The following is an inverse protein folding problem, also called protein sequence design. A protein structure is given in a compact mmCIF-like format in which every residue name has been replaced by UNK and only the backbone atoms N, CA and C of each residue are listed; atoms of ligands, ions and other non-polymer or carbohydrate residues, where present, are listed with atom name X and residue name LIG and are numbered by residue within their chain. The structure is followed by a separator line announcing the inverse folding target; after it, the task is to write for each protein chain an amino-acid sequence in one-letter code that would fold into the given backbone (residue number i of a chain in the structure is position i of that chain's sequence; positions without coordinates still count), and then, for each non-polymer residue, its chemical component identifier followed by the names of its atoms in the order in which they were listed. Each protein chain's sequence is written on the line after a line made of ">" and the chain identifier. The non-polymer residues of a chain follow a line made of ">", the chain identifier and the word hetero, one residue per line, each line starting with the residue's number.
data_IF_046860711610
#
_entry.id   IF_046860711610
#
_cell.length_a   1.000
_cell.length_b   1.000
_cell.length_c   1.000
_cell.angle_alpha   90.00
_cell.angle_beta   90.00
_cell.angle_gamma   90.00
#
_symmetry.space_group_name_H-M   'P 1'
#
loop_
_entity.id
_entity.type
_entity.pdbx_description
1 polymer ?
#
# COMPACT_ATOMS: atom_id res chain seq x y z
N UNK A 1 59.74 34.73 60.75
CA UNK A 1 59.14 34.96 59.71
C UNK A 1 59.28 34.74 58.55
N UNK A 2 60.50 35.07 57.55
CA UNK A 2 60.66 34.35 56.60
C UNK A 2 60.20 33.26 55.95
N UNK A 3 60.58 32.17 56.77
CA UNK A 3 60.07 30.54 56.64
C UNK A 3 58.52 30.37 56.36
N UNK A 4 57.57 31.33 56.98
CA UNK A 4 56.25 31.51 57.50
C UNK A 4 55.49 31.56 55.68
N UNK A 5 56.12 32.78 55.40
CA UNK A 5 55.64 33.40 54.43
C UNK A 5 56.13 32.75 53.06
N UNK A 6 57.35 31.87 52.86
CA UNK A 6 57.83 31.13 52.11
C UNK A 6 56.43 29.81 51.66
N UNK A 7 56.44 29.14 52.91
CA UNK A 7 55.53 28.20 53.27
C UNK A 7 53.84 28.47 52.78
N UNK A 8 53.78 29.67 52.73
CA UNK A 8 52.61 29.98 52.76
C UNK A 8 52.42 30.63 51.32
N UNK A 9 53.34 31.07 50.27
CA UNK A 9 53.33 30.98 48.96
C UNK A 9 53.19 29.89 48.55
N UNK A 10 54.40 28.85 49.03
CA UNK A 10 54.02 27.43 48.05
C UNK A 10 52.75 26.69 48.49
N UNK A 11 52.05 26.82 49.32
CA UNK A 11 51.05 26.13 49.56
C UNK A 11 49.66 26.91 48.62
N UNK A 12 49.92 27.87 48.56
CA UNK A 12 49.07 28.62 47.37
C UNK A 12 49.16 28.90 45.96
N UNK A 13 50.31 28.60 45.78
CA UNK A 13 51.33 27.79 44.44
C UNK A 13 50.61 26.51 43.96
N UNK A 14 50.97 25.80 45.19
CA UNK A 14 50.27 23.81 45.10
C UNK A 14 48.84 23.99 44.82
N UNK A 15 47.58 25.08 45.29
CA UNK A 15 46.48 25.04 45.11
C UNK A 15 45.65 25.44 44.20
N UNK A 16 46.88 26.57 43.73
CA UNK A 16 46.73 26.91 42.17
C UNK A 16 46.29 25.71 41.09
N UNK A 17 48.04 25.15 41.34
CA UNK A 17 48.19 24.18 40.42
C UNK A 17 47.26 23.42 40.25
N UNK A 18 47.15 22.61 41.78
CA UNK A 18 45.90 21.61 41.74
C UNK A 18 44.49 21.82 41.71
N UNK A 19 43.95 23.35 41.47
CA UNK A 19 42.86 24.04 40.92
C UNK A 19 42.90 24.05 39.21
N UNK A 20 43.82 24.38 38.60
CA UNK A 20 44.17 24.34 37.34
C UNK A 20 44.19 23.01 36.62
N UNK A 21 44.75 21.80 37.23
CA UNK A 21 45.17 20.50 37.21
C UNK A 21 43.58 20.07 37.04
N UNK A 22 42.60 20.20 38.15
CA UNK A 22 41.27 20.19 37.96
C UNK A 22 40.29 20.41 37.14
N UNK A 23 40.96 21.77 37.09
CA UNK A 23 39.77 22.69 35.56
C UNK A 23 40.42 22.05 34.41
N UNK A 24 41.65 21.42 33.82
CA UNK A 24 41.86 21.06 33.21
C UNK A 24 41.54 19.34 33.04
N UNK A 25 41.20 18.89 33.71
CA UNK A 25 40.68 17.39 33.84
C UNK A 25 38.97 17.88 33.73
N UNK A 26 38.34 18.58 34.48
CA UNK A 26 36.95 19.02 34.53
C UNK A 26 36.48 19.47 33.10
N UNK A 27 37.39 20.35 32.03
CA UNK A 27 37.20 20.77 30.87
C UNK A 27 38.25 19.52 30.23
N UNK A 28 38.90 18.99 30.14
CA UNK A 28 38.77 17.85 28.63
C UNK A 28 37.61 17.18 28.45
N UNK A 29 36.77 17.92 27.42
CA UNK A 29 36.42 17.31 26.89
C UNK A 29 36.49 15.85 26.43
N UNK A 30 35.84 14.95 27.53
CA UNK A 30 36.02 13.46 26.96
C UNK A 30 35.63 13.56 25.19
N UNK A 31 36.87 13.35 24.26
CA UNK A 31 35.83 12.83 23.22
C UNK A 31 35.98 11.81 23.59
N UNK A 32 34.63 11.76 23.58
CA UNK A 32 33.81 10.10 23.31
C UNK A 32 34.23 10.04 21.87
N UNK A 33 35.20 8.38 22.03
CA UNK A 33 35.24 7.69 20.81
C UNK A 33 33.92 7.34 20.57
N UNK A 34 33.10 8.01 19.89
CA UNK A 34 31.86 7.60 19.47
C UNK A 34 31.69 7.18 17.75
N UNK A 35 31.31 5.61 17.89
CA UNK A 35 31.96 5.03 16.70
C UNK A 35 31.24 5.44 15.81
N UNK A 36 31.25 6.44 14.88
CA UNK A 36 30.35 7.21 13.98
C UNK A 36 31.04 6.43 12.45
N UNK A 37 30.05 5.67 12.02
CA UNK A 37 29.56 5.17 10.81
C UNK A 37 28.82 6.01 9.52
N UNK A 38 29.79 6.75 8.80
CA UNK A 38 29.16 7.57 7.66
C UNK A 38 30.27 7.36 6.17
N UNK A 39 28.69 7.30 5.33
CA UNK A 39 29.76 7.33 3.77
C UNK A 39 30.36 8.44 3.65
N UNK A 40 31.96 7.86 2.95
CA UNK A 40 32.75 9.29 2.63
C UNK A 40 32.43 9.29 1.16
N UNK A 41 31.75 10.51 1.00
CA UNK A 41 31.20 11.30 -0.38
C UNK A 41 33.15 12.24 -1.03
N UNK A 42 33.20 11.58 -2.28
CA UNK A 42 34.92 12.01 -2.60
C UNK A 42 34.09 13.90 -3.46
N UNK A 43 33.30 14.45 -2.71
CA UNK A 43 32.61 15.70 -3.19
C UNK A 43 32.28 16.73 -1.95
N UNK A 44 32.39 17.56 -2.02
CA UNK A 44 31.60 19.06 -1.21
C UNK A 44 30.63 17.94 -0.18
N UNK A 45 29.95 17.27 -0.71
CA UNK A 45 28.57 16.46 0.84
C UNK A 45 29.59 15.83 1.83
N UNK A 46 30.43 15.35 1.46
CA UNK A 46 31.53 14.58 3.22
C UNK A 46 31.46 16.12 3.96
N UNK A 47 32.35 17.34 3.29
CA UNK A 47 32.28 17.89 4.30
C UNK A 47 31.12 18.70 5.13
N UNK A 48 29.75 18.81 4.05
CA UNK A 48 28.51 18.68 4.68
C UNK A 48 27.89 17.89 6.06
N UNK A 49 28.42 16.49 5.27
CA UNK A 49 28.18 15.43 6.37
C UNK A 49 28.67 15.84 8.05
N UNK A 50 30.08 16.03 7.70
CA UNK A 50 30.77 15.96 8.70
C UNK A 50 30.79 16.86 9.60
N UNK A 51 30.05 18.51 9.52
CA UNK A 51 29.76 19.91 9.73
C UNK A 51 28.04 19.50 10.90
N UNK A 52 27.67 18.33 10.03
CA UNK A 52 26.34 18.45 10.34
C UNK A 52 26.45 17.33 11.48
N UNK A 53 27.20 16.07 11.60
CA UNK A 53 27.26 14.98 12.52
C UNK A 53 27.65 15.86 14.25
N UNK A 54 28.82 16.91 13.65
CA UNK A 54 29.64 17.28 14.65
C UNK A 54 28.25 18.17 15.64
N UNK A 55 27.33 18.87 15.06
CA UNK A 55 26.42 19.23 15.31
C UNK A 55 25.11 18.84 16.18
N UNK A 56 24.91 17.56 15.22
CA UNK A 56 23.78 16.44 15.37
C UNK A 56 23.70 15.55 16.87
N UNK A 57 25.34 15.17 17.23
CA UNK A 57 25.83 13.81 18.19
C UNK A 57 26.03 15.27 19.44
N UNK A 58 25.17 14.32 20.61
CA UNK A 58 25.20 14.77 21.85
C UNK A 58 26.28 14.09 23.02
N UNK A 59 26.47 14.71 23.78
CA UNK A 59 27.19 14.18 24.72
C UNK A 59 26.41 12.62 25.43
N UNK A 60 25.07 12.11 24.95
CA UNK A 60 24.35 10.70 25.16
C UNK A 60 24.51 10.22 24.34
N UNK A 61 25.27 10.58 22.77
CA UNK A 61 25.06 9.60 22.40
C UNK A 61 26.08 8.95 22.05
N UNK A 62 26.27 7.22 21.51
CA UNK A 62 26.85 6.47 21.90
C UNK A 62 27.32 5.66 20.29
N UNK A 63 26.63 5.44 19.65
CA UNK A 63 26.79 5.16 18.39
C UNK A 63 25.38 5.81 17.33
N UNK A 64 26.60 5.88 16.71
CA UNK A 64 25.38 6.76 14.82
C UNK A 64 25.55 5.57 13.57
N UNK A 65 24.69 5.71 12.94
CA UNK A 65 24.60 4.25 11.97
C UNK A 65 23.83 5.16 10.72
N UNK A 66 23.73 4.66 9.61
CA UNK A 66 23.22 5.68 8.46
C UNK A 66 23.04 4.70 7.56
N UNK A 67 22.09 5.35 6.74
CA UNK A 67 21.39 4.34 5.20
C UNK A 67 21.22 5.80 4.18
N UNK A 68 21.88 5.37 2.82
CA UNK A 68 21.47 6.00 1.69
C UNK A 68 20.60 5.77 1.04
N UNK A 69 19.66 6.57 0.48
CA UNK A 69 18.61 6.53 -0.17
C UNK A 69 18.94 6.99 -1.50
N UNK A 70 18.15 6.65 -2.30
CA UNK A 70 17.91 7.37 -3.72
C UNK A 70 16.26 7.60 -4.52
N UNK A 71 16.20 8.44 -4.71
CA UNK A 71 14.92 8.74 -5.82
C UNK A 71 15.27 9.51 -7.20
N UNK A 72 15.78 9.74 -8.37
CA UNK A 72 16.37 10.35 -9.60
C UNK A 72 17.31 10.72 -9.18
N UNK A 73 17.67 12.24 -9.22
CA UNK A 73 18.67 12.99 -8.72
C UNK A 73 19.20 13.21 -7.85
N UNK A 74 18.38 12.66 -6.50
CA UNK A 74 18.36 13.18 -5.39
C UNK A 74 18.46 11.93 -4.67
N UNK A 75 19.45 12.09 -3.23
CA UNK A 75 20.10 11.40 -2.53
C UNK A 75 19.83 12.01 -1.00
N UNK A 76 19.03 10.80 -0.27
CA UNK A 76 19.02 11.30 1.00
C UNK A 76 20.56 10.35 1.83
N UNK A 77 20.75 11.09 3.07
CA UNK A 77 21.41 10.53 3.97
C UNK A 77 20.74 10.42 5.34
N UNK A 78 20.24 9.11 5.74
CA UNK A 78 19.72 9.56 7.25
C UNK A 78 20.43 8.65 7.70
N UNK A 79 20.48 9.27 9.02
CA UNK A 79 21.61 9.14 10.92
C UNK A 79 20.61 8.74 11.33
N UNK A 80 20.77 7.45 12.16
CA UNK A 80 20.27 7.10 13.36
C UNK A 80 20.97 7.52 14.50
N UNK A 81 20.74 8.17 15.28
CA UNK A 81 21.48 8.49 16.69
C UNK A 81 20.77 7.49 17.62
N UNK A 82 21.89 6.62 18.38
CA UNK A 82 21.86 5.60 19.55
C UNK A 82 22.16 6.37 20.72
N UNK A 83 21.50 6.09 21.95
CA UNK A 83 22.37 5.87 22.96
C UNK A 83 22.01 4.18 23.75
N UNK A 84 23.03 3.69 23.83
CA UNK A 84 23.49 1.99 23.43
C UNK A 84 22.72 1.59 22.35
N UNK A 85 21.73 0.42 22.65
CA UNK A 85 20.46 0.29 22.04
C UNK A 85 19.26 0.96 21.37
N UNK A 86 18.83 2.06 22.28
CA UNK A 86 18.26 3.01 22.08
C UNK A 86 17.84 4.20 20.87
N UNK A 87 17.58 3.82 19.88
CA UNK A 87 17.23 4.95 19.17
C UNK A 87 16.76 6.23 19.84
N UNK A 88 17.33 7.40 20.03
CA UNK A 88 17.03 8.21 20.44
C UNK A 88 16.57 9.90 19.37
N UNK A 89 17.33 9.74 18.27
CA UNK A 89 17.29 10.49 17.61
C UNK A 89 17.60 9.41 16.07
N UNK A 90 16.38 10.68 14.86
CA UNK A 90 16.53 10.61 13.05
C UNK A 90 17.03 11.77 12.76
N UNK A 91 17.45 11.75 11.79
CA UNK A 91 18.34 13.29 11.40
C UNK A 91 18.28 13.08 9.42
N UNK A 92 17.97 13.54 8.36
CA UNK A 92 18.39 13.30 7.30
C UNK A 92 19.09 14.36 6.46
N UNK A 93 19.87 14.04 5.49
CA UNK A 93 20.17 15.13 4.43
C UNK A 93 20.08 14.57 3.30
N UNK A 94 19.12 15.70 2.83
CA UNK A 94 18.77 15.97 1.32
C UNK A 94 19.73 16.30 -0.05
N UNK A 95 20.46 15.66 -0.57
CA UNK A 95 21.03 16.48 -1.99
C UNK A 95 20.46 16.00 -3.31
N UNK A 96 20.34 17.28 -3.84
CA UNK A 96 20.75 17.20 -5.54
C UNK A 96 21.56 17.66 -5.88
N UNK A 97 22.37 16.42 -6.77
CA UNK A 97 23.29 16.57 -6.82
C UNK A 97 24.80 16.82 -5.58
N UNK A 98 25.10 17.80 -5.52
CA UNK A 98 25.97 18.16 -4.93
C UNK A 98 25.53 19.38 -4.01
N UNK A 99 24.32 19.96 -3.98
CA UNK A 99 23.38 21.12 -3.40
C UNK A 99 22.74 20.19 -2.30
N UNK A 100 22.88 20.30 -0.69
CA UNK A 100 21.88 19.99 0.27
C UNK A 100 20.73 21.31 -0.32
N UNK A 101 19.20 20.44 0.07
CA UNK A 101 17.66 21.39 -0.49
C UNK A 101 17.28 20.47 1.12
N UNK A 102 15.85 21.38 1.01
CA UNK A 102 14.88 21.19 2.47
C UNK A 102 14.04 19.88 1.77
N UNK A 103 13.24 19.59 2.96
CA UNK A 103 12.14 18.89 2.64
C UNK A 103 10.85 19.53 2.12
N UNK A 104 11.03 20.74 2.17
CA UNK A 104 10.11 22.15 1.42
C UNK A 104 10.72 22.47 0.25
N UNK A 105 11.47 21.98 -0.39
CA UNK A 105 11.98 22.00 -1.38
C UNK A 105 11.32 20.82 -2.44
N UNK A 106 11.65 19.81 -2.01
CA UNK A 106 11.14 18.41 -2.52
C UNK A 106 9.54 18.50 -2.34
N UNK A 107 9.07 18.80 -1.36
CA UNK A 107 7.11 18.70 -1.55
C UNK A 107 6.38 19.80 -0.90
N UNK A 108 5.15 20.01 -1.22
CA UNK A 108 4.06 20.64 -1.21
C UNK A 108 3.94 20.35 0.57
N UNK A 109 4.23 20.67 1.73
CA UNK A 109 4.13 20.24 2.95
C UNK A 109 2.23 19.89 2.91
N UNK A 110 1.49 21.04 2.40
CA UNK A 110 0.13 21.23 2.53
C UNK A 110 -0.41 19.48 1.86
N UNK A 111 -0.28 19.31 0.63
CA UNK A 111 -0.40 18.11 0.11
C UNK A 111 0.15 16.69 1.03
N UNK A 112 1.52 17.14 1.34
CA UNK A 112 2.28 15.83 2.15
C UNK A 112 1.32 15.76 3.61
N UNK A 113 0.51 16.58 4.25
CA UNK A 113 0.13 16.36 5.11
C UNK A 113 -1.30 15.76 5.01
N UNK A 114 -2.05 15.98 4.00
CA UNK A 114 -3.25 14.85 4.03
C UNK A 114 -2.53 13.56 3.72
N UNK A 115 -1.71 13.31 2.62
CA UNK A 115 -1.47 12.45 2.72
C UNK A 115 -1.00 11.30 3.71
N UNK A 116 -0.12 12.09 4.66
CA UNK A 116 0.26 11.50 5.56
C UNK A 116 -1.06 10.98 6.87
N UNK A 117 -1.97 11.70 6.80
CA UNK A 117 -3.11 11.81 7.74
C UNK A 117 -3.92 10.21 7.21
N UNK A 118 -4.18 10.37 5.83
CA UNK A 118 -4.67 9.05 5.24
C UNK A 118 -3.81 7.96 5.65
N UNK A 119 -2.81 7.76 5.67
CA UNK A 119 -2.16 7.10 5.15
C UNK A 119 -1.73 6.44 7.22
N UNK A 120 -2.17 7.52 8.42
CA UNK A 120 -2.25 7.15 9.85
C UNK A 120 -2.51 8.04 10.46
N UNK A 121 -3.78 7.94 10.90
CA UNK A 121 -4.90 8.59 11.46
C UNK A 121 -4.39 8.62 12.98
N UNK A 122 -3.63 8.32 13.36
CA UNK A 122 -2.72 8.29 14.71
C UNK A 122 -2.17 9.81 14.71
N UNK A 123 -1.41 9.86 13.76
CA UNK A 123 -0.60 11.14 13.39
C UNK A 123 -1.52 12.59 13.91
N UNK A 124 -1.20 13.39 14.62
CA UNK A 124 -1.65 14.58 14.90
C UNK A 124 -0.68 15.26 13.93
N UNK A 125 -0.83 15.67 12.58
CA UNK A 125 -0.41 16.48 11.85
C UNK A 125 -0.15 18.36 12.21
N UNK A 126 -1.43 18.56 12.96
CA UNK A 126 -1.05 19.83 13.38
C UNK A 126 -0.16 20.27 14.66
N UNK A 127 0.83 18.96 15.35
CA UNK A 127 1.37 19.05 16.02
C UNK A 127 2.99 18.72 15.91
N UNK A 128 2.77 18.49 14.52
CA UNK A 128 4.24 17.99 13.72
C UNK A 128 5.03 19.40 13.44
N UNK A 129 5.77 19.69 13.59
CA UNK A 129 7.40 20.35 13.24
C UNK A 129 7.58 19.77 12.26
N UNK A 130 7.33 20.50 10.83
CA UNK A 130 7.45 19.75 9.21
C UNK A 130 9.13 19.82 9.41
N UNK A 131 9.93 20.86 9.76
CA UNK A 131 11.31 21.14 9.84
C UNK A 131 12.00 19.81 10.32
N UNK A 132 11.40 19.06 11.21
CA UNK A 132 11.90 17.22 12.01
C UNK A 132 11.30 16.66 11.34
N UNK A 133 10.46 16.27 9.98
CA UNK A 133 10.06 15.12 9.40
C UNK A 133 11.81 15.20 8.53
N UNK A 134 12.23 13.99 8.97
CA UNK A 134 12.90 12.82 7.96
C UNK A 134 12.79 12.18 6.84
N UNK A 135 13.43 12.23 6.04
CA UNK A 135 13.12 11.22 4.94
C UNK A 135 14.46 10.19 4.27
N UNK A 136 13.82 9.11 3.91
CA UNK A 136 14.69 7.99 3.30
C UNK A 136 14.14 7.63 2.17
N UNK A 137 15.08 8.20 1.12
CA UNK A 137 14.04 7.74 -0.42
C UNK A 137 14.64 6.18 -0.51
N UNK A 138 13.79 5.27 -0.60
CA UNK A 138 13.91 3.78 -1.49
C UNK A 138 13.44 4.04 -2.71
N UNK A 139 13.43 3.11 -3.83
CA UNK A 139 13.17 3.13 -4.67
C UNK A 139 12.23 3.50 -5.59
N UNK A 140 11.04 2.69 -5.05
CA UNK A 140 9.69 2.94 -5.44
C UNK A 140 8.93 3.76 -4.55
N UNK A 141 9.21 3.95 -2.94
CA UNK A 141 9.00 4.32 -1.99
C UNK A 141 9.73 5.31 -1.48
N UNK A 142 8.98 6.36 -0.27
CA UNK A 142 9.78 7.18 0.55
C UNK A 142 9.50 6.58 1.86
N UNK A 143 10.18 6.51 2.75
CA UNK A 143 9.95 6.09 4.21
C UNK A 143 10.12 7.72 4.96
N UNK A 144 8.93 7.87 5.66
CA UNK A 144 9.25 9.10 6.48
C UNK A 144 9.41 8.77 8.07
N UNK A 145 10.43 9.80 8.53
CA UNK A 145 10.37 9.70 10.08
C UNK A 145 10.16 10.62 10.73
N UNK A 146 8.75 10.66 11.62
CA UNK A 146 8.21 11.49 12.25
C UNK A 146 8.65 11.82 13.53
N UNK A 147 9.10 13.01 14.14
CA UNK A 147 9.19 13.05 15.53
C UNK A 147 8.08 13.58 16.42
N UNK A 148 7.47 12.42 17.10
CA UNK A 148 6.18 13.22 17.95
C UNK A 148 6.92 13.31 19.37
N UNK A 149 7.18 14.31 19.96
CA UNK A 149 7.84 14.55 21.18
C UNK A 149 9.11 13.97 21.70
N UNK A 150 9.07 12.22 21.93
CA UNK A 150 10.23 11.83 22.44
C UNK A 150 9.86 10.54 21.40
N UNK A 151 9.22 10.29 20.95
CA UNK A 151 8.59 9.12 19.73
C UNK A 151 9.04 9.54 18.56
N UNK A 152 9.57 8.20 17.78
CA UNK A 152 10.11 8.43 16.09
C UNK A 152 9.36 7.44 15.91
N UNK A 153 7.95 7.68 14.85
CA UNK A 153 7.11 6.99 14.16
C UNK A 153 7.69 7.01 12.42
N UNK A 154 7.89 6.14 11.96
CA UNK A 154 8.02 5.33 10.85
C UNK A 154 6.95 5.01 9.72
N UNK A 155 6.92 5.54 8.44
CA UNK A 155 5.87 5.39 7.79
C UNK A 155 6.41 5.09 6.17
N UNK A 156 6.20 4.24 6.21
CA UNK A 156 6.60 3.95 4.39
C UNK A 156 5.26 4.41 3.26
N UNK A 157 5.81 5.15 2.44
CA UNK A 157 4.56 5.70 1.67
C UNK A 157 5.10 5.50 -0.20
N UNK A 158 4.42 4.64 -1.00
CA UNK A 158 4.88 4.68 -2.20
C UNK A 158 4.76 5.62 -3.15
N UNK A 159 5.82 5.89 -4.14
CA UNK A 159 6.29 7.26 -4.61
C UNK A 159 4.75 7.79 -5.26
N UNK A 160 3.87 6.66 -6.24
CA UNK A 160 3.11 6.85 -6.68
C UNK A 160 1.81 7.84 -5.75
N UNK A 161 1.29 7.34 -4.58
CA UNK A 161 0.58 8.31 -3.64
C UNK A 161 1.58 9.92 -3.52
N UNK A 162 2.71 9.86 -3.32
CA UNK A 162 3.51 11.47 -2.91
C UNK A 162 3.22 12.32 -4.04
N UNK A 163 3.19 11.42 -5.58
CA UNK A 163 3.30 12.31 -6.84
C UNK A 163 2.86 13.62 -7.05
N UNK A 164 1.55 13.84 -6.07
CA UNK A 164 0.35 15.19 -6.47
C UNK A 164 1.44 16.06 -5.19
N UNK A 165 1.93 15.66 -4.22
CA UNK A 165 3.04 16.41 -3.16
C UNK A 165 4.04 17.03 -3.30
N UNK A 166 4.66 15.92 -4.69
CA UNK A 166 6.17 16.07 -4.95
C UNK A 166 6.42 17.53 -5.51
N UNK A 167 7.35 18.10 -5.87
CA UNK A 167 7.98 19.18 -6.27
C UNK A 167 9.22 18.33 -7.29
N UNK A 168 9.48 16.94 -6.93
CA UNK A 168 10.20 16.64 -7.40
C UNK A 168 9.62 15.71 -8.34
N UNK A 169 10.67 14.74 -9.42
CA UNK A 169 10.22 13.47 -9.93
C UNK A 169 10.90 12.68 -8.82
N UNK A 170 10.18 11.59 -8.81
CA UNK A 170 9.92 10.49 -7.78
C UNK A 170 10.52 9.33 -8.96
N UNK A 171 10.93 8.25 -8.55
CA UNK A 171 11.00 6.80 -8.97
C UNK A 171 9.29 6.38 -8.81
N UNK A 172 8.28 6.31 -9.85
CA UNK A 172 7.25 5.65 -9.43
C UNK A 172 7.43 4.24 -10.12
N UNK A 173 6.30 3.37 -9.17
CA UNK A 173 6.20 1.73 -9.50
C UNK A 173 5.40 2.24 -10.77
N UNK A 174 5.51 1.64 -12.04
CA UNK A 174 4.73 1.39 -13.06
C UNK A 174 3.46 0.39 -12.85
N UNK A 175 3.81 -0.64 -11.89
CA UNK A 175 2.63 -1.63 -11.21
C UNK A 175 1.87 -1.29 -9.97
N UNK A 176 2.60 0.07 -9.68
CA UNK A 176 1.63 0.85 -8.33
C UNK A 176 -0.23 0.64 -9.15
N UNK A 177 -0.95 0.36 -8.31
CA UNK A 177 -2.60 0.17 -8.79
C UNK A 177 -3.05 1.39 -7.35
N UNK A 178 -3.90 2.46 -6.98
CA UNK A 178 -4.33 2.85 -5.56
C UNK A 178 -5.37 1.67 -5.85
N UNK A 179 -5.09 1.44 -4.29
CA UNK A 179 -6.36 0.52 -3.65
C UNK A 179 -7.61 1.30 -3.30
N UNK A 180 -8.30 0.41 -3.82
CA UNK A 180 -9.83 0.79 -3.62
C UNK A 180 -10.36 1.13 -2.44
N UNK A 181 -11.10 1.91 -2.27
CA UNK A 181 -12.18 2.60 -0.91
C UNK A 181 -13.17 2.16 -0.67
N UNK A 182 -13.75 1.77 -0.62
CA UNK A 182 -15.28 2.24 0.50
C UNK A 182 -15.32 3.51 0.59
N UNK A 183 -16.80 4.07 0.11
CA UNK A 183 -17.05 5.32 0.00
C UNK A 183 -18.23 5.30 1.19
N UNK A 184 -17.96 6.58 2.35
CA UNK A 184 -18.86 5.92 3.20
C UNK A 184 -20.05 6.56 3.22
N UNK A 185 -21.30 5.80 3.37
CA UNK A 185 -22.67 5.94 3.13
C UNK A 185 -22.86 5.24 1.46
N UNK A 186 -22.24 5.36 0.98
CA UNK A 186 -22.39 4.66 -0.73
C UNK A 186 -23.51 3.49 -0.58
N UNK A 187 -24.17 3.31 -1.27
CA UNK A 187 -25.13 2.56 -1.68
C UNK A 187 -24.21 0.95 -2.51
N UNK A 188 -23.92 -0.13 -1.75
CA UNK A 188 -23.02 -0.89 -2.40
C UNK A 188 -23.23 -2.36 -3.42
N UNK A 189 -23.06 -2.51 -4.61
CA UNK A 189 -23.23 -3.55 -5.09
C UNK A 189 -22.36 -4.55 -5.61
N UNK A 190 -22.00 -5.60 -5.52
CA UNK A 190 -20.80 -6.14 -6.43
C UNK A 190 -20.80 -6.39 -7.46
N UNK A 191 -20.08 -5.53 -8.97
CA UNK A 191 -19.94 -6.10 -9.60
C UNK A 191 -18.93 -7.41 -9.94
N UNK A 192 -20.02 -8.39 -11.21
CA UNK A 192 -19.01 -9.46 -11.41
C UNK A 192 -19.14 -10.15 -12.67
N UNK A 193 -18.07 -10.38 -13.18
CA UNK A 193 -17.86 -10.58 -14.58
C UNK A 193 -17.37 -12.25 -14.67
N UNK A 194 -18.40 -13.32 -15.21
CA UNK A 194 -18.06 -14.40 -15.90
C UNK A 194 -17.16 -14.45 -17.04
N UNK A 195 -16.91 -15.74 -17.50
CA UNK A 195 -16.21 -16.24 -18.49
C UNK A 195 -14.67 -15.73 -18.85
N UNK A 196 -14.36 -14.88 -18.44
CA UNK A 196 -13.27 -14.37 -18.49
C UNK A 196 -12.01 -14.93 -17.91
N UNK A 197 -10.70 -15.20 -18.29
CA UNK A 197 -10.49 -13.83 -18.78
C UNK A 197 -10.24 -13.38 -20.32
N UNK A 198 -10.79 -12.09 -21.35
CA UNK A 198 -10.73 -11.83 -22.41
C UNK A 198 -10.08 -10.14 -22.77
N UNK A 199 -9.91 -9.74 -23.97
CA UNK A 199 -9.16 -9.00 -24.28
C UNK A 199 -10.33 -7.79 -24.28
N UNK A 200 -11.29 -8.00 -23.35
CA UNK A 200 -11.84 -6.62 -22.87
C UNK A 200 -11.68 -6.52 -21.04
N UNK A 201 -11.20 -7.34 -20.85
CA UNK A 201 -11.07 -7.53 -19.00
C UNK A 201 -10.17 -6.74 -18.76
N UNK A 202 -9.29 -6.34 -19.18
CA UNK A 202 -7.70 -5.24 -18.59
C UNK A 202 -8.86 -3.33 -19.08
N UNK A 203 -9.53 -3.33 -19.94
CA UNK A 203 -10.47 -1.89 -20.20
C UNK A 203 -11.12 -2.23 -19.23
N UNK A 204 -12.02 -3.20 -19.21
CA UNK A 204 -13.16 -3.26 -17.80
C UNK A 204 -12.66 -3.06 -16.61
N UNK A 205 -11.42 -3.23 -16.19
CA UNK A 205 -10.95 -3.02 -15.01
C UNK A 205 -9.94 -1.30 -15.27
N UNK A 206 -9.51 -1.02 -16.05
CA UNK A 206 -8.94 0.23 -16.04
C UNK A 206 -10.73 1.21 -15.76
N UNK A 207 -11.74 1.05 -16.26
CA UNK A 207 -12.82 1.53 -16.27
C UNK A 207 -13.19 1.88 -14.77
N UNK A 208 -13.43 -0.01 -14.28
CA UNK A 208 -13.33 0.57 -12.18
C UNK A 208 -12.87 1.78 -11.23
N UNK A 209 -11.25 1.38 -11.72
CA UNK A 209 -10.03 1.95 -11.27
C UNK A 209 -10.71 3.51 -10.90
N UNK A 210 -10.98 4.06 -12.39
CA UNK A 210 -10.97 5.19 -12.87
C UNK A 210 -12.26 5.97 -12.01
N UNK A 211 -13.34 5.06 -12.11
CA UNK A 211 -14.80 5.72 -10.67
C UNK A 211 -14.58 4.66 -8.95
N UNK A 212 -12.72 4.59 -8.44
CA UNK A 212 -12.80 3.26 -7.21
C UNK A 212 -13.39 2.85 -7.55
N UNK A 213 -13.54 1.45 -8.05
CA UNK A 213 -14.57 0.86 -8.01
C UNK A 213 -13.71 -0.57 -7.84
N UNK A 214 -14.39 -1.52 -7.71
CA UNK A 214 -13.78 -3.06 -7.49
C UNK A 214 -15.05 -3.65 -8.39
N UNK A 215 -14.29 -5.27 -8.47
CA UNK A 215 -15.52 -6.30 -8.96
C UNK A 215 -14.72 -7.13 -8.67
N UNK A 216 -15.43 -8.70 -8.92
CA UNK A 216 -15.22 -10.16 -9.02
C UNK A 216 -15.18 -11.04 -10.47
N UNK A 217 -14.04 -11.33 -10.65
CA UNK A 217 -14.08 -12.08 -11.80
C UNK A 217 -13.93 -13.69 -11.76
N UNK A 218 -15.16 -14.51 -12.25
CA UNK A 218 -14.93 -15.80 -12.06
C UNK A 218 -14.82 -16.54 -13.43
N UNK A 219 -13.36 -16.43 -13.49
CA UNK A 219 -12.54 -17.01 -14.26
C UNK A 219 -12.88 -18.45 -14.75
N UNK A 220 -12.59 -18.81 -16.14
CA UNK A 220 -12.84 -20.03 -16.71
C UNK A 220 -11.33 -20.41 -16.61
N UNK A 221 -10.71 -21.56 -16.28
CA UNK A 221 -9.50 -22.57 -16.23
C UNK A 221 -8.77 -22.11 -17.96
N UNK A 222 -9.71 -22.43 -18.79
CA UNK A 222 -8.92 -22.74 -19.74
C UNK A 222 -8.53 -21.16 -20.56
N UNK A 223 -9.11 -20.38 -20.39
CA UNK A 223 -9.51 -18.54 -20.56
C UNK A 223 -7.82 -18.33 -19.80
N UNK A 224 -7.88 -18.60 -18.61
CA UNK A 224 -6.77 -18.19 -17.50
C UNK A 224 -5.46 -18.71 -18.41
N UNK A 225 -5.43 -20.13 -18.71
CA UNK A 225 -3.99 -20.48 -19.75
C UNK A 225 -4.16 -20.13 -20.94
N UNK A 226 -4.92 -19.55 -21.65
CA UNK A 226 -5.12 -18.58 -23.13
C UNK A 226 -4.19 -17.13 -22.99
N UNK A 227 -4.64 -16.83 -21.71
CA UNK A 227 -4.50 -15.12 -21.11
C UNK A 227 -3.80 -15.10 -20.07
N UNK A 228 -2.72 -15.73 -19.69
CA UNK A 228 -1.82 -15.88 -18.44
C UNK A 228 -1.56 -14.30 -17.86
N UNK A 229 -1.25 -13.77 -18.83
CA UNK A 229 -0.71 -12.10 -18.55
C UNK A 229 -1.56 -11.38 -17.62
N UNK A 230 -3.19 -11.47 -18.35
CA UNK A 230 -4.13 -10.65 -18.22
C UNK A 230 -4.82 -11.20 -16.68
N UNK A 231 -4.58 -12.32 -16.46
CA UNK A 231 -5.16 -13.14 -15.05
C UNK A 231 -4.67 -12.44 -14.27
N UNK A 232 -2.92 -12.41 -14.28
CA UNK A 232 -2.26 -12.22 -13.48
C UNK A 232 -1.68 -10.16 -12.83
N UNK A 233 -2.50 -9.79 -14.43
CA UNK A 233 -2.35 -8.33 -14.27
C UNK A 233 -3.46 -7.99 -13.43
N UNK A 234 -4.47 -8.31 -13.58
CA UNK A 234 -6.21 -8.11 -12.60
C UNK A 234 -5.88 -8.49 -11.11
N UNK A 235 -5.02 -9.77 -10.81
CA UNK A 235 -4.73 -9.91 -9.82
C UNK A 235 -3.80 -9.57 -8.84
N UNK A 236 -2.58 -8.43 -9.81
CA UNK A 236 -1.97 -7.53 -9.34
C UNK A 236 -2.44 -6.13 -8.70
N UNK A 237 -3.20 -6.26 -9.62
CA UNK A 237 -4.14 -4.77 -9.49
C UNK A 237 -5.33 -4.78 -8.09
N UNK A 238 -5.35 -5.96 -7.42
CA UNK A 238 -5.94 -6.04 -6.49
C UNK A 238 -7.58 -6.11 -6.46
N UNK A 239 -7.95 -6.78 -7.89
CA UNK A 239 -8.92 -7.38 -8.22
C UNK A 239 -9.79 -8.65 -7.84
N UNK A 240 -10.63 -9.15 -7.49
CA UNK A 240 -11.05 -10.25 -6.95
C UNK A 240 -11.13 -11.42 -8.00
N UNK A 241 -10.77 -12.54 -8.01
CA UNK A 241 -10.75 -13.66 -8.70
C UNK A 241 -11.53 -14.81 -8.60
N UNK A 242 -12.25 -15.18 -8.44
CA UNK A 242 -12.94 -16.29 -8.63
C UNK A 242 -13.52 -17.43 -9.07
N UNK A 243 -13.93 -18.79 -9.26
CA UNK A 243 -13.51 -20.28 -9.99
C UNK A 243 -15.17 -20.32 -10.78
N UNK A 244 -14.46 -20.66 -12.09
CA UNK A 244 -15.87 -20.49 -12.48
C UNK A 244 -15.70 -21.86 -13.67
N UNK A 245 -15.26 -22.66 -13.02
CA UNK A 245 -14.90 -24.07 -13.19
C UNK A 245 -13.42 -24.11 -14.63
N UNK A 246 -12.87 -25.23 -14.84
CA UNK A 246 -11.69 -25.35 -16.16
C UNK A 246 -12.20 -24.84 -17.09
N UNK A 247 -13.37 -25.69 -17.82
CA UNK A 247 -14.00 -25.30 -19.08
C UNK A 247 -15.46 -25.28 -19.51
N UNK A 248 -15.99 -24.52 -18.19
CA UNK A 248 -17.21 -23.89 -17.91
C UNK A 248 -18.31 -24.88 -18.49
N UNK A 249 -17.87 -26.79 -17.97
CA UNK A 249 -19.10 -27.44 -17.87
C UNK A 249 -20.26 -27.38 -16.90
N UNK A 250 -21.40 -27.88 -17.42
CA UNK A 250 -22.46 -27.62 -16.20
C UNK A 250 -22.37 -29.02 -15.42
N UNK A 251 -21.75 -28.52 -14.14
CA UNK A 251 -21.61 -29.21 -12.50
C UNK A 251 -22.08 -30.62 -12.67
N UNK A 252 -24.01 -29.97 -13.04
CA UNK A 252 -25.16 -30.96 -12.69
C UNK A 252 -25.51 -32.53 -13.46
N UNK A 253 -24.63 -32.08 -14.37
CA UNK A 253 -24.54 -33.19 -15.93
C UNK A 253 -23.22 -34.42 -15.70
N UNK A 254 -22.10 -33.86 -14.63
CA UNK A 254 -21.42 -34.22 -14.23
C UNK A 254 -21.24 -35.46 -13.04
N UNK A 255 -20.31 -36.89 -13.01
CA UNK A 255 -20.38 -37.03 -11.81
C UNK A 255 -19.56 -36.50 -10.58
N UNK A 256 -19.65 -36.95 -9.65
CA UNK A 256 -18.84 -36.33 -8.43
C UNK A 256 -17.36 -36.05 -8.76
N UNK A 257 -16.67 -37.45 -9.05
CA UNK A 257 -14.80 -37.20 -9.09
C UNK A 257 -14.58 -35.81 -10.28
N UNK A 258 -15.58 -36.01 -11.73
CA UNK A 258 -15.37 -35.16 -12.60
C UNK A 258 -15.73 -33.18 -12.20
N UNK A 259 -16.82 -33.20 -11.83
CA UNK A 259 -17.38 -31.88 -11.49
C UNK A 259 -16.11 -31.62 -10.03
N UNK A 260 -15.58 -32.11 -9.14
CA UNK A 260 -14.82 -31.56 -8.65
C UNK A 260 -13.21 -31.68 -9.36
N UNK A 261 -12.73 -32.44 -10.42
CA UNK A 261 -11.45 -31.69 -10.42
C UNK A 261 -11.85 -30.77 -11.75
N UNK A 262 -13.05 -29.87 -12.19
CA UNK A 262 -13.33 -29.25 -13.05
C UNK A 262 -13.14 -28.05 -12.05
N UNK A 263 -13.61 -27.90 -10.73
CA UNK A 263 -12.97 -27.11 -9.69
C UNK A 263 -11.67 -26.83 -9.19
N UNK A 264 -11.31 -28.11 -8.82
CA UNK A 264 -10.09 -28.24 -8.35
C UNK A 264 -8.79 -27.68 -9.14
N UNK A 265 -8.69 -28.40 -10.31
CA UNK A 265 -8.17 -28.44 -11.52
C UNK A 265 -7.56 -26.36 -11.95
N UNK A 266 -9.44 -25.87 -11.77
CA UNK A 266 -9.11 -24.32 -11.87
C UNK A 266 -8.29 -23.40 -10.58
N UNK A 267 -8.64 -24.19 -9.50
CA UNK A 267 -8.20 -23.22 -8.64
C UNK A 267 -6.15 -23.52 -8.66
N UNK A 268 -6.16 -25.00 -8.66
CA UNK A 268 -4.26 -25.15 -8.84
C UNK A 268 -3.69 -24.47 -10.38
N UNK A 269 -4.19 -24.11 -11.64
CA UNK A 269 -4.26 -22.95 -12.21
C UNK A 269 -3.72 -22.02 -11.42
N UNK A 270 -4.78 -21.03 -11.15
CA UNK A 270 -4.70 -19.62 -10.65
C UNK A 270 -3.79 -19.72 -9.64
N UNK A 271 -3.65 -20.64 -8.94
CA UNK A 271 -2.57 -20.36 -7.60
C UNK A 271 -1.54 -20.63 -7.97
N UNK A 272 -0.87 -21.35 -9.11
CA UNK A 272 0.38 -21.53 -10.05
C UNK A 272 1.15 -19.84 -10.29
N UNK A 273 -0.25 -19.78 -11.11
CA UNK A 273 0.23 -18.64 -11.48
C UNK A 273 -0.11 -17.50 -10.73
N UNK A 274 -0.60 -17.26 -9.95
CA UNK A 274 -0.69 -15.71 -8.79
C UNK A 274 -0.39 -16.29 -7.07
N UNK A 275 0.02 -17.24 -6.87
CA UNK A 275 0.25 -17.89 -5.31
C UNK A 275 -1.15 -17.43 -4.76
N UNK A 276 -2.05 -17.42 -4.91
CA UNK A 276 -3.57 -17.05 -4.09
C UNK A 276 -4.67 -18.00 -4.39
N UNK A 277 -5.31 -18.30 -3.80
CA UNK A 277 -6.38 -18.81 -3.53
C UNK A 277 -7.67 -18.35 -3.99
N UNK A 278 -8.56 -19.36 -4.79
CA UNK A 278 -10.08 -18.35 -4.99
C UNK A 278 -10.80 -18.55 -4.14
N UNK A 279 -11.72 -17.52 -3.62
CA UNK A 279 -12.53 -17.13 -2.34
C UNK A 279 -13.71 -18.43 -2.87
N UNK A 280 -13.90 -18.17 -3.74
CA UNK A 280 -15.71 -18.87 -4.41
C UNK A 280 -15.44 -19.41 -5.43
N UNK A 281 -16.56 -20.18 -5.64
CA UNK A 281 -17.36 -20.89 -6.87
C UNK A 281 -18.46 -20.37 -7.23
N UNK A 282 -18.57 -19.89 -8.72
CA UNK A 282 -19.56 -19.79 -9.09
C UNK A 282 -20.22 -20.53 -10.70
N UNK A 283 -21.03 -21.20 -10.38
CA UNK A 283 -21.38 -22.46 -10.83
C UNK A 283 -21.82 -22.47 -12.50
N UNK A 284 -21.05 -22.71 -13.71
CA UNK A 284 -21.56 -22.45 -15.08
C UNK A 284 -22.86 -22.66 -14.72
N UNK A 285 -23.92 -21.68 -15.69
CA UNK A 285 -25.34 -21.48 -15.62
C UNK A 285 -25.83 -21.64 -14.20
N UNK A 286 -25.67 -20.99 -13.32
CA UNK A 286 -26.05 -20.57 -12.04
C UNK A 286 -25.97 -22.47 -11.67
N UNK A 287 -25.60 -23.45 -12.42
CA UNK A 287 -26.39 -24.83 -12.24
C UNK A 287 -25.82 -25.49 -11.05
N UNK A 288 -26.56 -25.65 -9.83
CA UNK A 288 -25.80 -26.64 -9.20
C UNK A 288 -27.36 -27.58 -8.08
N UNK A 289 -26.29 -28.37 -7.18
CA UNK A 289 -27.26 -29.09 -6.34
C UNK A 289 -26.78 -29.00 -5.04
N UNK A 290 -27.53 -29.61 -3.95
CA UNK A 290 -27.18 -29.84 -2.70
C UNK A 290 -25.56 -30.43 -2.45
N UNK A 291 -24.96 -31.47 -3.48
CA UNK A 291 -24.51 -32.56 -3.08
C UNK A 291 -22.88 -31.68 -3.71
N UNK A 292 -23.08 -30.37 -4.84
CA UNK A 292 -22.26 -29.68 -5.58
C UNK A 292 -22.09 -28.62 -3.96
N UNK A 293 -22.69 -28.34 -3.73
CA UNK A 293 -22.63 -27.04 -2.55
C UNK A 293 -21.94 -27.92 -1.15
N UNK A 294 -22.53 -29.12 -0.94
CA UNK A 294 -21.57 -29.30 -0.19
C UNK A 294 -19.82 -29.53 0.15
N UNK A 295 -20.13 -30.24 -1.35
CA UNK A 295 -18.64 -30.33 -1.86
C UNK A 295 -17.66 -29.88 -2.11
N UNK A 296 -17.98 -28.22 -2.78
CA UNK A 296 -16.95 -27.20 -3.69
C UNK A 296 -15.99 -27.08 -2.80
N UNK A 297 -15.95 -27.18 -1.45
CA UNK A 297 -15.12 -26.77 -0.57
C UNK A 297 -14.70 -25.57 -0.33
N UNK A 298 -15.70 -24.37 -1.16
CA UNK A 298 -16.12 -23.02 -1.10
C UNK A 298 -17.07 -22.42 -1.23
N UNK A 299 -17.36 -20.88 -0.61
CA UNK A 299 -19.01 -20.83 -0.95
C UNK A 299 -19.46 -20.75 -2.37
N UNK A 300 -20.45 -20.77 -2.35
CA UNK A 300 -21.08 -20.45 -4.53
C UNK A 300 -21.68 -19.34 -3.92
N UNK A 301 -21.81 -18.61 -5.12
CA UNK A 301 -21.71 -17.31 -5.60
C UNK A 301 -22.08 -17.28 -7.09
N UNK A 302 -24.10 -16.83 -6.49
CA UNK A 302 -24.45 -16.75 -8.09
C UNK A 302 -24.62 -15.08 -8.13
N UNK A 303 -26.05 -14.82 -8.63
CA UNK A 303 -26.41 -13.48 -8.43
C UNK A 303 -27.85 -12.92 -7.89
N UNK A 304 -28.24 -11.77 -8.06
CA UNK A 304 -29.29 -11.54 -8.08
C UNK A 304 -29.98 -10.85 -9.09
N UNK A 305 -29.30 -10.35 -10.03
CA UNK A 305 -29.67 -9.31 -10.82
C UNK A 305 -28.68 -9.97 -12.21
N UNK A 306 -28.96 -10.35 -13.65
CA UNK A 306 -28.97 -10.82 -14.59
C UNK A 306 -28.76 -9.67 -15.53
N UNK A 307 -28.11 -8.98 -15.98
CA UNK A 307 -27.75 -8.16 -17.02
C UNK A 307 -28.76 -8.18 -18.62
N UNK A 308 -28.31 -9.35 -18.69
CA UNK A 308 -28.75 -10.16 -20.30
C UNK A 308 -27.24 -9.98 -21.11
N UNK A 309 -26.36 -9.62 -20.95
CA UNK A 309 -25.36 -9.31 -21.80
C UNK A 309 -25.10 -10.24 -22.61
N UNK A 310 -24.69 -11.37 -22.19
CA UNK A 310 -24.63 -12.54 -23.03
C UNK A 310 -26.03 -13.00 -24.17
N UNK A 311 -26.85 -12.17 -23.85
CA UNK A 311 -27.85 -12.54 -24.96
C UNK A 311 -28.27 -11.01 -25.61
N UNK A 312 -28.44 -9.78 -24.99
CA UNK A 312 -28.76 -8.57 -25.82
C UNK A 312 -27.84 -8.09 -26.44
N UNK A 313 -26.75 -7.92 -26.10
CA UNK A 313 -25.53 -7.41 -26.90
C UNK A 313 -25.14 -6.36 -27.08
N UNK A 314 -26.19 -5.55 -26.37
CA UNK A 314 -26.97 -4.12 -26.59
C UNK A 314 -26.27 -2.98 -25.43
N UNK A 315 -25.22 -2.20 -25.77
CA UNK A 315 -25.14 -2.05 -24.40
C UNK A 315 -25.99 -0.87 -23.61
N UNK A 316 -26.91 -0.49 -24.64
CA UNK A 316 -28.23 0.65 -24.14
C UNK A 316 -29.37 -0.68 -23.06
N UNK A 317 -28.96 -1.45 -23.81
CA UNK A 317 -29.97 -2.64 -22.84
C UNK A 317 -29.65 -3.21 -21.52
N UNK A 318 -27.98 -3.49 -21.58
CA UNK A 318 -27.12 -3.59 -19.90
C UNK A 318 -28.07 -2.17 -19.58
N UNK A 319 -27.79 -1.22 -19.46
CA UNK A 319 -27.67 -0.14 -18.97
C UNK A 319 -29.10 -0.55 -18.57
N UNK A 320 -30.23 -0.31 -19.51
CA UNK A 320 -31.42 -0.06 -18.89
C UNK A 320 -32.17 -0.88 -17.81
N UNK A 321 -31.24 -2.32 -17.88
CA UNK A 321 -31.45 -3.32 -17.27
C UNK A 321 -30.95 -3.40 -15.66
N UNK A 322 -29.96 -2.80 -15.97
CA UNK A 322 -29.21 -2.51 -14.17
C UNK A 322 -29.98 -1.52 -13.67
N UNK A 323 -30.03 -0.08 -14.49
CA UNK A 323 -30.71 1.25 -13.58
C UNK A 323 -31.88 0.90 -13.34
N UNK A 324 -32.87 0.00 -13.92
CA UNK A 324 -34.30 0.05 -13.76
C UNK A 324 -33.95 -1.02 -12.88
N UNK A 325 -33.45 -1.74 -12.33
CA UNK A 325 -33.25 -2.88 -11.18
C UNK A 325 -32.69 -2.71 -9.99
N UNK A 326 -31.40 -2.22 -10.00
CA UNK A 326 -30.52 -2.35 -9.06
C UNK A 326 -31.06 -1.92 -7.96
N UNK A 327 -30.43 -2.52 -6.77
CA UNK A 327 -30.51 -2.25 -5.21
C UNK A 327 -29.63 -2.63 -4.55
N UNK A 328 -29.44 -1.70 -3.45
CA UNK A 328 -28.38 -2.28 -2.89
C UNK A 328 -28.05 -3.72 -2.08
N UNK A 329 -26.90 -3.95 -2.04
CA UNK A 329 -26.79 -5.65 -2.02
C UNK A 329 -27.06 -6.36 -3.04
N UNK A 330 -27.08 -5.78 -4.05
CA UNK A 330 -27.22 -7.00 -4.94
C UNK A 330 -25.90 -7.40 -5.36
N UNK A 331 -26.16 -8.83 -6.13
CA UNK A 331 -24.59 -8.93 -6.73
C UNK A 331 -25.25 -9.14 -8.58
N UNK A 332 -24.30 -8.44 -9.30
CA UNK A 332 -24.57 -8.26 -10.86
C UNK A 332 -24.12 -9.17 -11.28
N UNK A 333 -24.86 -9.98 -12.47
CA UNK A 333 -23.94 -10.42 -13.29
C UNK A 333 -23.43 -9.69 -14.52
N UNK A 334 -22.40 -9.88 -15.46
CA UNK A 334 -22.05 -9.59 -16.51
C UNK A 334 -21.20 -10.65 -16.96
N UNK A 335 -20.86 -10.79 -18.30
CA UNK A 335 -19.95 -11.45 -18.63
C UNK A 335 -18.74 -10.79 -19.73
N UNK A 336 -17.10 -10.50 -19.30
CA UNK A 336 -15.99 -9.62 -20.21
C UNK A 336 -15.81 -10.22 -20.61
N UNK A 337 -16.36 -11.29 -21.56
CA UNK A 337 -16.29 -10.92 -23.14
C UNK A 337 -16.48 -10.40 -24.34
N UNK A 338 -17.30 -9.04 -24.38
CA UNK A 338 -17.86 -8.34 -25.23
C UNK A 338 -17.67 -7.09 -25.35
N UNK A 339 -17.58 -6.38 -26.31
CA UNK A 339 -17.44 -5.09 -26.33
C UNK A 339 -19.10 -4.25 -25.68
N UNK A 340 -19.89 -4.99 -26.13
CA UNK A 340 -21.47 -3.74 -25.43
C UNK A 340 -21.40 -4.24 -23.99
N UNK A 341 -20.64 -5.01 -23.39
CA UNK A 341 -20.77 -5.13 -21.80
C UNK A 341 -19.18 -3.87 -21.21
N UNK A 342 -18.06 -3.92 -22.13
CA UNK A 342 -17.37 -3.47 -21.59
C UNK A 342 -17.64 -1.90 -21.69
N UNK A 343 -18.57 -1.26 -23.21
CA UNK A 343 -19.04 -0.28 -23.39
C UNK A 343 -20.03 0.34 -22.08
N UNK A 344 -20.93 -0.68 -21.63
CA UNK A 344 -22.07 -0.18 -20.88
C UNK A 344 -21.54 -0.13 -19.89
N UNK A 345 -20.41 -0.95 -18.93
CA UNK A 345 -20.04 -0.35 -17.99
C UNK A 345 -19.22 0.74 -17.73
N UNK A 346 -17.92 1.14 -19.14
CA UNK A 346 -17.92 2.51 -19.13
C UNK A 346 -19.01 3.72 -18.90
N UNK A 347 -20.20 3.86 -19.31
CA UNK A 347 -21.67 4.59 -18.86
C UNK A 347 -22.39 4.04 -17.93
N UNK A 348 -22.41 3.12 -17.35
CA UNK A 348 -22.98 2.49 -15.97
C UNK A 348 -22.53 3.58 -15.01
N UNK A 349 -20.85 3.35 -14.70
CA UNK A 349 -20.26 4.05 -13.62
C UNK A 349 -20.23 5.22 -13.27
N UNK A 350 -20.70 6.64 -14.07
CA UNK A 350 -21.27 7.54 -13.92
C UNK A 350 -22.52 7.69 -13.51
N UNK A 351 -23.40 7.11 -14.04
CA UNK A 351 -24.87 7.06 -13.68
C UNK A 351 -25.28 6.15 -12.13
N UNK A 352 -24.40 4.93 -11.96
CA UNK A 352 -24.31 4.67 -10.43
C UNK A 352 -24.08 5.70 -9.45
N UNK A 353 -22.58 6.47 -9.28
CA UNK A 353 -22.37 7.04 -9.15
C UNK A 353 -22.74 8.25 -8.41
N UNK A 354 -23.45 9.12 -9.30
CA UNK A 354 -25.16 10.19 -9.59
C UNK A 354 -26.02 9.46 -8.42
N UNK A 355 -26.53 8.06 -8.64
CA UNK A 355 -27.65 7.95 -7.77
C UNK A 355 -27.04 7.36 -6.55
N UNK A 356 -25.48 7.51 -6.01
CA UNK A 356 -24.78 6.85 -4.64
C UNK A 356 -24.54 5.49 -4.66
N UNK A 357 -24.40 5.17 -6.05
CA UNK A 357 -23.94 3.55 -5.70
C UNK A 357 -22.37 3.61 -6.28
N UNK A 358 -21.71 2.33 -5.37
CA UNK A 358 -20.80 2.04 -5.74
C UNK A 358 -20.53 0.54 -5.71
N UNK A 359 -19.50 0.27 -6.75
CA UNK A 359 -19.39 -1.15 -7.58
C UNK A 359 -18.03 -1.50 -6.35
N UNK A 360 -18.55 -2.41 -6.37
CA UNK A 360 -17.40 -3.19 -5.12
C UNK A 360 -17.37 -4.99 -5.40
N UNK A 361 -16.25 -5.76 -4.93
CA UNK A 361 -16.07 -7.27 -5.58
C UNK A 361 -17.04 -7.92 -4.16
N UNK A 362 -17.36 -9.17 -3.88
CA UNK A 362 -17.96 -9.82 -3.38
C UNK A 362 -17.67 -10.07 -2.04
N UNK A 363 -16.79 -9.68 -1.68
CA UNK A 363 -15.45 -9.92 -0.42
C UNK A 363 -15.87 -8.78 0.23
N UNK A 364 -16.14 -7.67 -1.00
CA UNK A 364 -16.26 -6.63 0.13
C UNK A 364 -17.60 -6.00 1.08
N UNK A 365 -18.33 -6.34 -0.48
CA UNK A 365 -19.94 -6.42 -0.31
C UNK A 365 -20.20 -7.23 0.77
N UNK A 366 -19.70 -8.28 1.05
CA UNK A 366 -20.61 -9.38 2.50
C UNK A 366 -19.64 -8.67 3.86
N UNK A 367 -18.52 -7.97 3.41
CA UNK A 367 -17.68 -7.55 4.87
C UNK A 367 -18.56 -6.46 5.20
N UNK A 368 -18.80 -5.79 4.68
CA UNK A 368 -19.72 -4.46 4.99
C UNK A 368 -20.73 -4.48 5.45
N UNK A 369 -21.35 -5.66 5.18
CA UNK A 369 -22.67 -6.01 6.11
C UNK A 369 -22.20 -6.56 7.45
N UNK A 370 -21.35 -6.83 7.83
CA UNK A 370 -20.54 -7.87 8.62
C UNK A 370 -20.75 -9.21 8.28
N UNK A 371 -21.54 -9.66 7.21
CA UNK A 371 -21.46 -11.26 7.10
C UNK A 371 -20.16 -11.69 6.58
N UNK A 372 -19.80 -12.74 6.89
CA UNK A 372 -19.25 -13.97 6.30
C UNK A 372 -19.51 -15.19 5.26
N UNK A 373 -18.76 -15.55 4.39
CA UNK A 373 -19.19 -16.21 3.70
C UNK A 373 -18.93 -17.69 3.49
N UNK A 374 -19.77 -18.62 4.07
CA UNK A 374 -19.01 -19.93 4.23
C UNK A 374 -19.05 -21.01 3.50
N UNK A 375 -18.07 -22.00 3.48
CA UNK A 375 -18.12 -23.01 2.42
C UNK A 375 -19.53 -24.03 2.76
N UNK A 376 -19.77 -24.79 2.00
CA UNK A 376 -21.46 -25.79 2.05
C UNK A 376 -22.83 -24.69 1.75
N UNK A 377 -22.72 -22.83 1.77
CA UNK A 377 -23.60 -22.42 1.27
C UNK A 377 -23.26 -21.65 0.41
N UNK A 378 -25.13 -20.78 0.01
CA UNK A 378 -24.89 -20.06 -1.45
C UNK A 378 -25.38 -18.81 -1.04
N UNK A 379 -24.57 -18.15 -1.87
CA UNK A 379 -24.87 -16.32 -1.69
C UNK A 379 -25.86 -15.90 -2.89
N UNK A 380 -26.71 -14.78 -2.90
CA UNK A 380 -26.94 -14.16 -4.62
C UNK A 380 -26.93 -12.56 -4.18
N UNK A 381 -27.10 -12.18 -2.76
CA UNK A 381 -27.31 -10.87 -2.68
C UNK A 381 -26.65 -10.66 -1.31
N UNK A 382 -26.73 -9.37 -0.83
CA UNK A 382 -25.96 -9.27 0.70
C UNK A 382 -27.33 -8.28 1.48
N UNK A 383 -28.12 -8.55 1.61
CA UNK A 383 -29.17 -7.40 2.59
C UNK A 383 -29.55 -8.13 3.75
#
# INVERSE_FOLDING_TARGET
>A
MKRSIITTILTVILLLLISLILYQITNKKVEQNIAIDYPVFKDNKDAIIKRYLKKATTKDTTNVKYEIGKSSDYTTVLFKFYNNENLQNVESIIFNKNKQVSIQEIFDIDKLKKIIETNDKNISIDKIDYTKINVLFNDKSTTFYITESKDIKTMEIVNNELKEASKISLNLDENYHEEHTIVENAKLVAFTFDDGPSKYTLDIVNILEEYNASATFFEVGYNIKAHPEVTKEVSERGFEIANHTTDHSKLTKLTESKYLSKINDNNAIFKELTGKDMPYLRPPYGSYNDKIKAKAGVPIVTWSLDTRDWESRNKDKIIEMVMNNIKEGDIILFHDLYESTKDAVKELMPLLKEEGYQAVSVTELFASKGMTLEAGASYRYAR
#
